data_IF_953627083285
#
_entry.id   IF_953627083285
#
_cell.length_a   1.000
_cell.length_b   1.000
_cell.length_c   1.000
_cell.angle_alpha   90.00
_cell.angle_beta   90.00
_cell.angle_gamma   90.00
#
_symmetry.space_group_name_H-M   'P 1'
#
loop_
_entity.id
_entity.type
_entity.pdbx_description
1 polymer ?
#
# COMPACT_ATOMS: atom_id res chain seq x y z
N UNK A 1 20.01 -2.50 -20.52
CA UNK A 1 18.55 -1.74 -20.12
C UNK A 1 17.93 -3.05 -19.24
N UNK A 2 17.89 -3.15 -17.76
CA UNK A 2 17.72 -4.58 -17.05
C UNK A 2 16.27 -4.05 -16.97
N UNK A 3 15.27 -4.77 -17.62
CA UNK A 3 13.99 -4.86 -17.65
C UNK A 3 13.00 -4.93 -16.42
N UNK A 4 14.21 -5.17 -15.34
CA UNK A 4 13.45 -5.10 -13.91
C UNK A 4 12.02 -4.21 -13.56
N UNK A 5 12.60 -2.91 -14.03
CA UNK A 5 11.24 -1.38 -13.92
C UNK A 5 10.47 -1.96 -14.84
N UNK A 6 10.53 -2.22 -16.37
CA UNK A 6 9.29 -2.28 -16.97
C UNK A 6 8.19 -3.31 -16.43
N UNK A 7 8.64 -4.68 -15.83
CA UNK A 7 7.69 -5.26 -15.37
C UNK A 7 6.61 -4.96 -14.07
N UNK A 8 7.62 -4.17 -12.90
CA UNK A 8 6.85 -3.60 -11.43
C UNK A 8 6.30 -2.65 -12.38
N UNK A 9 6.43 -1.79 -13.55
CA UNK A 9 5.35 -0.90 -13.71
C UNK A 9 4.41 -1.15 -14.44
N UNK A 10 4.23 -2.48 -15.27
CA UNK A 10 2.67 -2.99 -15.73
C UNK A 10 2.18 -3.64 -14.66
N UNK A 11 2.72 -4.14 -13.58
CA UNK A 11 2.39 -4.91 -12.57
C UNK A 11 1.34 -4.23 -11.57
N UNK A 12 1.66 -2.57 -11.71
CA UNK A 12 1.43 -1.65 -11.02
C UNK A 12 0.15 -1.32 -11.30
N UNK A 13 -0.30 -1.66 -13.21
CA UNK A 13 -1.64 -1.84 -12.79
C UNK A 13 -2.86 -2.90 -13.15
N UNK A 14 -3.34 -3.00 -11.86
CA UNK A 14 -4.07 -3.86 -11.75
C UNK A 14 -5.09 -4.00 -12.80
N UNK A 15 -5.05 -4.85 -13.88
CA UNK A 15 -5.81 -5.23 -15.18
C UNK A 15 -7.26 -5.53 -14.92
N UNK A 16 -7.73 -5.21 -13.54
CA UNK A 16 -8.81 -6.07 -12.90
C UNK A 16 -9.88 -4.70 -12.61
N UNK A 17 -9.16 -3.70 -12.13
CA UNK A 17 -10.28 -2.43 -11.37
C UNK A 17 -10.96 -1.33 -12.29
N UNK A 18 -11.88 -1.43 -12.38
CA UNK A 18 -13.07 -0.19 -13.01
C UNK A 18 -13.05 1.59 -12.58
N UNK A 19 -11.42 1.72 -12.03
CA UNK A 19 -11.15 3.09 -11.56
C UNK A 19 -10.98 4.14 -13.48
N UNK A 20 -11.47 5.39 -12.95
CA UNK A 20 -11.48 5.89 -14.46
C UNK A 20 -10.24 6.43 -14.09
N UNK A 21 -9.71 6.51 -15.89
CA UNK A 21 -8.43 6.91 -15.98
C UNK A 21 -7.92 8.25 -15.53
N UNK A 22 -6.80 8.03 -15.05
CA UNK A 22 -5.53 9.17 -14.21
C UNK A 22 -6.27 9.18 -12.78
N UNK A 23 -6.79 8.55 -12.39
CA UNK A 23 -6.53 8.03 -10.82
C UNK A 23 -5.69 7.10 -10.39
N UNK A 24 -4.71 7.20 -9.38
CA UNK A 24 -4.14 6.23 -8.87
C UNK A 24 -5.16 5.03 -8.65
N UNK A 25 -4.55 3.75 -8.99
CA UNK A 25 -5.70 2.71 -8.81
C UNK A 25 -5.76 2.27 -7.26
N UNK A 26 -4.54 2.58 -6.46
CA UNK A 26 -4.95 2.46 -4.76
C UNK A 26 -4.36 3.47 -4.22
N UNK A 27 -5.00 4.40 -3.00
CA UNK A 27 -5.47 4.86 -2.44
C UNK A 27 -4.32 4.77 -0.92
N UNK A 28 -3.75 5.31 -0.52
CA UNK A 28 -2.61 5.30 0.88
C UNK A 28 -4.02 4.98 1.76
N UNK A 29 -4.93 5.17 1.94
CA UNK A 29 -5.87 4.79 2.69
C UNK A 29 -6.69 3.18 2.18
N UNK A 30 -6.51 2.70 1.39
CA UNK A 30 -7.10 0.97 0.55
C UNK A 30 -6.05 0.63 1.36
N UNK A 31 -4.95 0.60 1.35
CA UNK A 31 -4.28 -0.11 2.02
C UNK A 31 -4.13 -0.36 3.41
N UNK A 32 -4.30 0.71 4.25
CA UNK A 32 -4.55 1.07 5.92
C UNK A 32 -6.26 0.05 6.12
N UNK A 33 -7.22 0.41 5.30
CA UNK A 33 -8.62 -0.35 5.28
C UNK A 33 -8.19 -1.94 5.23
N UNK A 34 -7.18 -2.22 4.58
CA UNK A 34 -6.82 -3.71 4.31
C UNK A 34 -6.38 -4.13 5.52
N UNK A 35 -5.49 -3.96 6.07
CA UNK A 35 -4.38 -4.10 7.52
C UNK A 35 -5.37 -4.33 8.69
N UNK A 36 -5.91 -3.14 8.59
CA UNK A 36 -6.95 -2.47 10.21
C UNK A 36 -8.09 -1.91 10.24
N UNK A 37 -9.28 -2.01 10.90
CA UNK A 37 -10.08 -0.99 11.41
C UNK A 37 -9.50 0.50 11.96
N UNK A 38 -8.85 0.81 11.05
CA UNK A 38 -7.91 2.08 11.30
C UNK A 38 -8.50 3.25 12.15
N UNK A 39 -9.84 3.35 12.31
CA UNK A 39 -10.31 4.02 13.53
C UNK A 39 -10.64 3.03 15.20
N UNK A 40 -10.20 2.35 14.80
CA UNK A 40 -9.98 1.10 16.48
C UNK A 40 -8.66 1.21 16.78
N UNK A 41 -7.47 1.22 15.54
CA UNK A 41 -6.37 1.25 15.87
C UNK A 41 -5.63 2.39 15.95
N UNK A 42 -6.10 3.23 15.53
CA UNK A 42 -5.61 4.61 15.92
C UNK A 42 -6.32 5.21 17.45
N UNK A 43 -6.90 4.77 18.29
CA UNK A 43 -7.24 4.96 19.75
C UNK A 43 -6.35 4.39 20.75
N UNK A 44 -5.45 3.20 20.17
CA UNK A 44 -4.59 2.59 20.39
C UNK A 44 -2.90 3.41 20.27
N UNK A 45 -2.53 3.87 20.83
CA UNK A 45 -1.06 4.76 20.01
C UNK A 45 -0.09 3.79 20.30
N UNK A 46 -0.15 2.67 21.29
CA UNK A 46 0.53 1.82 20.88
C UNK A 46 0.73 0.55 19.62
N UNK A 47 -0.79 0.17 19.24
CA UNK A 47 -0.75 -0.51 18.07
C UNK A 47 -1.08 0.44 17.06
N UNK A 48 -1.00 1.65 17.14
CA UNK A 48 -0.68 2.45 15.73
C UNK A 48 0.81 2.44 15.58
N UNK A 49 1.73 2.27 16.59
CA UNK A 49 2.62 2.80 16.17
C UNK A 49 3.13 1.21 15.51
N UNK A 50 3.11 0.22 16.18
CA UNK A 50 3.75 -0.70 15.95
C UNK A 50 3.39 -1.62 14.64
N UNK A 51 1.82 -0.74 14.22
CA UNK A 51 1.18 -1.00 12.85
C UNK A 51 2.38 -0.42 11.69
N UNK A 52 2.55 0.88 11.73
CA UNK A 52 3.55 2.30 11.22
C UNK A 52 4.58 1.71 10.93
N UNK A 53 5.61 0.52 12.37
CA UNK A 53 6.57 0.18 12.24
C UNK A 53 7.04 -1.10 10.90
N UNK A 54 6.04 -1.80 11.46
CA UNK A 54 5.73 -3.38 10.37
C UNK A 54 5.34 -2.79 8.66
N UNK A 55 4.60 -1.85 8.57
CA UNK A 55 4.73 -0.99 7.28
C UNK A 55 5.70 -0.42 6.52
N UNK A 56 6.82 0.13 7.43
CA UNK A 56 8.43 0.84 7.15
C UNK A 56 8.80 -0.30 6.72
N UNK A 57 9.03 -1.49 7.75
CA UNK A 57 10.03 -2.66 7.21
C UNK A 57 9.39 -3.47 6.52
N UNK A 58 8.42 -3.44 6.15
CA UNK A 58 7.78 -4.08 4.78
C UNK A 58 8.33 -3.75 3.59
N UNK A 59 7.97 -2.52 3.42
CA UNK A 59 8.82 -1.36 2.57
C UNK A 59 10.13 -1.49 2.36
N UNK A 60 10.95 -1.16 3.32
CA UNK A 60 12.12 -1.40 3.54
C UNK A 60 12.82 -2.86 2.74
N UNK A 61 11.84 -4.04 3.30
CA UNK A 61 12.37 -5.15 2.40
C UNK A 61 12.08 -5.57 1.53
N UNK A 62 11.20 -4.85 0.37
CA UNK A 62 10.51 -4.57 -1.03
C UNK A 62 11.55 -4.12 -2.08
N UNK A 63 12.69 -3.12 -1.04
CA UNK A 63 13.61 -2.33 -1.78
C UNK A 63 14.70 -2.66 -2.12
#
# INVERSE_FOLDING_TARGET
>A
MDGRWGRKVLEWWPRTDRRSVGRPPARWTDDLVKVASWMQVTQDRSSWRSLGEAYAQQWATYG
#
